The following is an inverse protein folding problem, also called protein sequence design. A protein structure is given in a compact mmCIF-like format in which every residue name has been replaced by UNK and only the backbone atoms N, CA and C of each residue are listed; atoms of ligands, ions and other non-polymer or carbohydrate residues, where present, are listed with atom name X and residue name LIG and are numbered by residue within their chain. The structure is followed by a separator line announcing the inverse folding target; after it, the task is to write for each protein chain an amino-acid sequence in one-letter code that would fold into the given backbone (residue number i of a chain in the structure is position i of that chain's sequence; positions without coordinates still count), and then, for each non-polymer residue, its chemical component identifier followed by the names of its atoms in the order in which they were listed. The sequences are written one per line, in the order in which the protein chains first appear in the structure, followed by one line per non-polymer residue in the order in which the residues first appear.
data_IF_835942696746
#
_entry.id   IF_835942696746
#
_cell.length_a   1.000
_cell.length_b   1.000
_cell.length_c   1.000
_cell.angle_alpha   90.00
_cell.angle_beta   90.00
_cell.angle_gamma   90.00
#
_symmetry.space_group_name_H-M   'P 1'
#
loop_
_entity.id
_entity.type
_entity.pdbx_description
1 polymer ?
#
# COMPACT_ATOMS: atom_id res chain seq x y z
N UNK A 1 4.03 27.15 13.74
CA UNK A 1 3.20 26.42 14.67
C UNK A 1 2.31 25.64 13.61
N UNK A 2 2.83 24.12 13.53
CA UNK A 2 1.67 23.42 12.50
C UNK A 2 0.29 23.71 12.94
N UNK A 3 -0.34 23.85 11.50
CA UNK A 3 -1.71 23.69 11.81
C UNK A 3 -2.58 22.26 12.07
N UNK A 4 -3.05 22.22 13.24
CA UNK A 4 -3.41 20.79 13.07
C UNK A 4 -4.58 20.23 12.39
N UNK A 5 -5.20 21.01 11.25
CA UNK A 5 -5.66 20.41 10.32
C UNK A 5 -4.91 19.54 9.13
N UNK A 6 -3.61 20.36 9.07
CA UNK A 6 -2.93 19.72 8.09
C UNK A 6 -2.21 18.22 8.68
N UNK A 7 -2.21 17.90 9.83
CA UNK A 7 -1.80 16.39 10.78
C UNK A 7 -2.83 15.96 10.00
N UNK A 8 -4.13 16.28 10.97
CA UNK A 8 -5.40 15.61 10.42
C UNK A 8 -5.62 15.04 8.98
N UNK A 9 -5.81 15.73 7.97
CA UNK A 9 -5.77 15.68 6.49
C UNK A 9 -4.54 13.94 6.39
N UNK A 10 -2.81 14.60 6.73
CA UNK A 10 -1.93 13.63 6.72
C UNK A 10 -1.98 12.42 7.07
N UNK A 11 -2.66 12.10 8.87
CA UNK A 11 -3.59 10.75 9.28
C UNK A 11 -4.41 10.88 8.69
N UNK A 12 -5.33 10.75 7.91
CA UNK A 12 -6.39 10.41 7.04
C UNK A 12 -5.63 9.21 5.52
N UNK A 13 -4.81 10.30 4.90
CA UNK A 13 -4.06 9.60 4.07
C UNK A 13 -3.46 8.58 4.29
N UNK A 14 -2.80 8.64 5.19
CA UNK A 14 -2.13 7.58 5.91
C UNK A 14 -2.90 6.14 6.05
N UNK A 15 -4.22 6.28 6.75
CA UNK A 15 -5.32 5.39 6.96
C UNK A 15 -5.80 4.86 5.56
N UNK A 16 -6.10 5.63 4.62
CA UNK A 16 -6.57 5.08 3.44
C UNK A 16 -5.51 4.36 2.61
N UNK A 17 -4.06 4.76 2.80
CA UNK A 17 -3.46 4.12 2.11
C UNK A 17 -2.81 2.59 3.22
N UNK A 18 -3.11 2.36 4.19
CA UNK A 18 -3.37 1.15 5.19
C UNK A 18 -4.32 0.34 4.05
N UNK A 19 -5.70 1.00 4.22
CA UNK A 19 -6.99 0.08 4.01
C UNK A 19 -6.08 -0.36 2.35
N UNK A 20 -6.06 0.44 1.81
CA UNK A 20 -5.72 -0.02 0.00
C UNK A 20 -4.19 -0.84 0.18
N UNK A 21 -3.44 -0.91 1.01
CA UNK A 21 -2.53 -2.18 1.05
C UNK A 21 -3.22 -3.21 1.72
N UNK A 22 -4.09 -3.12 2.13
CA UNK A 22 -4.64 -4.01 2.82
C UNK A 22 -5.76 -5.11 1.89
N UNK A 23 -6.80 -4.54 0.91
CA UNK A 23 -7.08 -4.60 0.15
C UNK A 23 -6.16 -5.52 -1.14
N UNK A 24 -5.64 -5.13 -1.16
CA UNK A 24 -4.09 -4.96 -2.39
C UNK A 24 -3.47 -6.39 -2.10
N UNK A 25 -3.76 -6.36 -0.89
CA UNK A 25 -2.63 -7.95 -0.25
C UNK A 25 -3.96 -9.31 -0.06
N UNK A 26 -4.68 -8.94 0.08
CA UNK A 26 -5.92 -10.59 0.19
C UNK A 26 -5.88 -10.63 -1.19
N UNK A 27 -6.34 -9.52 -2.84
CA UNK A 27 -6.31 -10.08 -3.71
C UNK A 27 -4.77 -10.54 -4.30
N UNK A 28 -3.90 -10.72 -3.56
CA UNK A 28 -2.96 -11.11 -4.12
C UNK A 28 -2.45 -12.71 -3.11
N UNK A 29 -2.62 -12.97 -2.15
CA UNK A 29 -3.42 -13.79 -1.51
C UNK A 29 -4.58 -15.13 -2.46
N UNK A 30 -5.46 -14.34 -3.01
CA UNK A 30 -6.66 -15.00 -3.79
C UNK A 30 -6.04 -15.11 -4.76
N UNK A 31 -5.49 -14.55 -5.41
CA UNK A 31 -4.52 -15.26 -6.91
C UNK A 31 -3.76 -16.07 -7.03
N UNK A 32 -2.86 -16.49 -5.48
CA UNK A 32 -1.84 -17.53 -5.45
C UNK A 32 -2.46 -18.50 -4.97
N UNK A 33 -3.82 -18.98 -4.29
CA UNK A 33 -4.67 -19.69 -3.95
C UNK A 33 -5.48 -20.19 -5.63
N UNK A 34 -6.02 -19.39 -6.47
CA UNK A 34 -6.05 -19.65 -7.43
C UNK A 34 -5.16 -20.18 -8.50
N UNK A 35 -3.85 -20.15 -8.71
CA UNK A 35 -3.11 -20.55 -9.28
C UNK A 35 -2.70 -21.78 -9.25
N UNK A 36 -3.00 -22.29 -7.91
CA UNK A 36 -2.41 -23.78 -7.46
C UNK A 36 -3.43 -24.89 -8.12
N UNK A 37 -4.70 -24.27 -8.64
CA UNK A 37 -5.74 -24.69 -9.30
C UNK A 37 -6.10 -24.60 -11.06
N UNK A 38 -5.14 -24.03 -11.33
CA UNK A 38 -5.22 -23.28 -13.19
C UNK A 38 -4.05 -24.20 -13.64
N UNK A 39 -4.79 -24.09 -15.03
CA UNK A 39 -3.82 -24.70 -16.34
C UNK A 39 -3.07 -23.22 -16.87
N UNK A 40 -1.91 -24.11 -17.29
CA UNK A 40 -0.95 -22.99 -17.89
C UNK A 40 -1.09 -21.59 -18.00
N UNK A 41 -2.68 -21.41 -19.29
CA UNK A 41 -2.34 -20.28 -20.08
C UNK A 41 -2.93 -19.44 -19.06
N UNK A 42 -3.42 -19.79 -17.72
CA UNK A 42 -4.31 -18.63 -16.58
C UNK A 42 -3.02 -18.00 -15.56
N UNK A 43 -1.81 -19.29 -15.62
CA UNK A 43 -0.92 -19.10 -15.04
C UNK A 43 0.01 -17.42 -15.60
N UNK A 44 0.45 -17.01 -16.98
CA UNK A 44 0.77 -15.84 -17.04
C UNK A 44 0.00 -14.77 -16.85
N UNK A 45 -1.16 -14.78 -16.75
CA UNK A 45 -2.13 -13.77 -16.60
C UNK A 45 -1.94 -13.51 -14.89
N UNK A 46 -1.88 -14.12 -14.48
CA UNK A 46 -1.85 -14.27 -13.00
C UNK A 46 -0.85 -13.95 -12.69
N UNK A 47 0.57 -14.42 -12.98
CA UNK A 47 1.81 -14.36 -12.35
C UNK A 47 2.22 -12.42 -12.93
N UNK A 48 1.82 -11.96 -14.08
CA UNK A 48 1.53 -9.98 -14.08
C UNK A 48 0.84 -9.43 -13.63
N UNK A 49 -0.43 -9.77 -12.89
CA UNK A 49 -1.33 -9.16 -12.18
C UNK A 49 -0.76 -9.23 -11.01
N UNK A 50 -0.40 -10.28 -10.29
CA UNK A 50 0.49 -10.32 -8.91
C UNK A 50 1.81 -9.55 -9.03
N UNK A 51 2.67 -9.48 -9.96
CA UNK A 51 3.03 -8.25 -9.94
C UNK A 51 3.13 -6.82 -10.20
N UNK A 52 2.00 -6.75 -10.73
CA UNK A 52 1.35 -5.05 -10.58
C UNK A 52 1.00 -5.11 -9.57
N UNK A 53 0.25 -5.71 -8.44
CA UNK A 53 -0.48 -5.32 -7.46
C UNK A 53 0.91 -5.55 -6.48
N UNK A 54 1.87 -6.21 -6.66
CA UNK A 54 2.93 -6.01 -5.54
C UNK A 54 3.71 -4.65 -5.95
N UNK A 55 3.72 -4.33 -6.88
CA UNK A 55 4.21 -2.98 -7.37
C UNK A 55 3.23 -1.95 -6.60
N UNK A 56 2.20 -2.01 -6.78
CA UNK A 56 1.13 -0.96 -6.30
C UNK A 56 1.15 -0.95 -4.95
N UNK A 57 1.67 -1.66 -3.97
CA UNK A 57 1.34 -1.97 -2.53
C UNK A 57 3.06 -0.98 -2.12
N UNK A 58 4.11 -1.18 -3.20
CA UNK A 58 5.14 -0.85 -2.76
C UNK A 58 5.16 1.04 -3.02
N UNK A 59 4.77 1.18 -3.98
CA UNK A 59 3.95 2.78 -4.41
C UNK A 59 3.41 3.39 -3.31
N UNK A 60 2.47 2.98 -2.95
CA UNK A 60 1.20 3.22 -1.55
C UNK A 60 2.46 3.20 -0.48
N UNK A 61 3.00 2.29 0.15
CA UNK A 61 3.76 1.98 1.20
C UNK A 61 4.90 3.11 1.19
N UNK A 62 5.57 3.73 -0.17
CA UNK A 62 6.56 4.82 0.16
C UNK A 62 5.29 6.14 0.06
N UNK A 63 4.34 6.26 -0.73
CA UNK A 63 3.80 7.62 -0.25
C UNK A 63 3.41 7.96 1.36
N UNK A 64 2.71 6.43 1.70
CA UNK A 64 2.50 6.64 3.47
C UNK A 64 3.75 6.60 4.34
N UNK A 65 4.87 6.22 3.92
CA UNK A 65 6.31 6.69 4.77
C UNK A 65 6.22 7.93 4.64
N UNK A 66 6.39 8.32 3.54
CA UNK A 66 6.53 10.02 3.25
C UNK A 66 5.84 11.06 4.22
N UNK A 67 4.28 10.10 4.36
CA UNK A 67 3.11 11.41 4.90
C UNK A 67 3.79 11.01 6.41
N UNK A 68 4.20 9.78 7.06
CA UNK A 68 4.46 9.87 8.00
C UNK A 68 5.35 10.36 8.50
N UNK A 69 6.98 10.36 8.04
CA UNK A 69 8.21 11.16 7.78
C UNK A 69 7.60 12.90 8.50
N UNK A 70 6.88 13.26 7.69
CA UNK A 70 6.23 14.86 7.44
C UNK A 70 5.58 15.13 8.84
N UNK A 71 5.14 13.92 9.56
CA UNK A 71 4.18 14.20 10.84
C UNK A 71 5.58 14.39 11.68
N UNK A 72 6.50 13.21 11.65
CA UNK A 72 7.05 12.80 12.71
C UNK A 72 8.55 14.57 12.53
N UNK A 73 8.73 14.63 11.87
CA UNK A 73 9.25 16.33 11.43
C UNK A 73 8.61 16.93 12.23
N UNK A 74 7.48 17.36 12.05
CA UNK A 74 6.58 18.33 12.68
C UNK A 74 6.16 18.13 13.81
N UNK A 75 6.64 16.99 14.15
CA UNK A 75 6.88 16.54 15.91
C UNK A 75 7.70 17.04 16.70
N UNK A 76 9.11 17.17 15.65
CA UNK A 76 10.24 17.51 16.12
C UNK A 76 10.92 15.87 16.41
N UNK A 77 10.52 14.59 16.34
CA UNK A 77 10.88 13.56 16.04
C UNK A 77 12.36 13.76 14.46
N UNK A 78 13.40 13.23 15.41
CA UNK A 78 14.30 12.98 14.08
C UNK A 78 13.94 11.90 12.72
N UNK A 79 15.03 11.75 11.82
CA UNK A 79 14.91 10.58 10.87
C UNK A 79 15.16 9.52 11.62
#
# INVERSE_FOLDING_TARGET
MSNPEHYTHVAKRIAESLDAIGILSDVLAENTVARESSDDGEEQLNCRCEAGVQAAIRLIAIAAYTDLQSIAQGLGIPE
#
